data_IF_347777430999
#
_entry.id   IF_347777430999
#
_cell.length_a   1.000
_cell.length_b   1.000
_cell.length_c   1.000
_cell.angle_alpha   90.00
_cell.angle_beta   90.00
_cell.angle_gamma   90.00
#
_symmetry.space_group_name_H-M   'P 1'
#
loop_
_entity.id
_entity.type
_entity.pdbx_description
1 polymer ?
#
# COMPACT_ATOMS: atom_id res chain seq x y z
N UNK A 1 1.37 12.94 -12.24
CA UNK A 1 0.29 13.90 -12.07
C UNK A 1 -0.80 13.61 -11.69
N UNK A 2 -1.76 12.54 -12.26
CA UNK A 2 -2.98 11.58 -11.85
C UNK A 2 -2.66 10.79 -10.44
N UNK A 3 -1.66 10.61 -10.07
CA UNK A 3 -1.13 9.51 -9.49
C UNK A 3 -1.02 10.88 -8.05
N UNK A 4 -0.35 11.78 -8.45
CA UNK A 4 -0.01 12.61 -7.19
C UNK A 4 -1.26 13.07 -6.66
N UNK A 5 -2.96 13.44 -7.41
CA UNK A 5 -4.06 14.54 -7.00
C UNK A 5 -4.74 13.13 -6.51
N UNK A 6 -4.97 12.03 -6.88
CA UNK A 6 -4.81 10.92 -6.41
C UNK A 6 -4.32 10.44 -4.61
N UNK A 7 -3.32 10.47 -4.86
CA UNK A 7 -2.63 10.49 -3.22
C UNK A 7 -3.27 11.32 -2.35
N UNK A 8 -3.02 12.64 -2.63
CA UNK A 8 -3.33 13.85 -2.34
C UNK A 8 -5.02 13.66 -1.56
N UNK A 9 -6.30 13.01 -2.72
CA UNK A 9 -7.50 13.17 -2.05
C UNK A 9 -7.53 11.70 -1.38
N UNK A 10 -6.66 11.14 -1.00
CA UNK A 10 -6.74 9.97 -0.26
C UNK A 10 -6.47 10.64 1.14
N UNK A 11 -5.18 11.21 1.09
CA UNK A 11 -4.74 11.83 2.67
C UNK A 11 -5.62 12.72 2.94
N UNK A 12 -6.23 13.67 2.46
CA UNK A 12 -7.87 14.25 2.56
C UNK A 12 -8.74 13.88 3.43
N UNK A 13 -8.93 12.49 2.98
CA UNK A 13 -10.30 12.14 3.31
C UNK A 13 -9.64 10.53 4.63
N UNK A 14 -8.36 10.69 4.85
CA UNK A 14 -8.17 9.83 6.06
C UNK A 14 -8.75 10.32 7.15
N UNK A 15 -8.98 8.66 8.02
CA UNK A 15 -9.09 9.73 9.38
C UNK A 15 -8.62 10.50 10.33
N UNK A 16 -8.93 11.62 11.34
CA UNK A 16 -8.51 12.85 11.77
C UNK A 16 -7.55 12.51 12.56
N UNK A 17 -6.76 11.02 12.87
CA UNK A 17 -6.10 10.79 13.83
C UNK A 17 -4.98 10.13 12.82
N UNK A 18 -4.97 10.02 11.75
CA UNK A 18 -3.66 9.56 11.09
C UNK A 18 -3.08 10.57 10.44
N UNK A 19 -1.88 10.41 10.45
CA UNK A 19 -0.27 10.97 10.14
C UNK A 19 -0.15 10.33 9.09
N UNK A 20 -0.16 11.60 7.59
CA UNK A 20 0.57 10.64 6.74
C UNK A 20 2.01 11.45 6.45
N UNK A 21 3.07 10.99 6.01
CA UNK A 21 4.22 11.18 6.23
C UNK A 21 4.49 10.95 4.03
N UNK A 22 4.67 12.12 3.27
CA UNK A 22 5.19 11.32 1.89
C UNK A 22 6.32 11.74 1.53
N UNK A 23 6.65 11.27 0.76
CA UNK A 23 8.43 11.53 0.28
C UNK A 23 9.02 11.06 -1.01
N UNK A 24 9.18 11.94 -1.98
CA UNK A 24 8.86 11.88 -3.47
C UNK A 24 10.07 12.07 -3.88
N UNK A 25 11.11 10.88 -4.30
CA UNK A 25 12.35 10.60 -4.55
C UNK A 25 12.81 10.93 -5.55
N UNK A 26 11.99 10.85 -6.93
CA UNK A 26 11.95 11.17 -8.02
C UNK A 26 11.04 11.85 -8.63
N UNK A 27 10.73 12.63 -9.31
CA UNK A 27 9.45 13.80 -9.83
C UNK A 27 8.81 13.37 -10.93
N UNK A 28 9.83 12.51 -11.42
CA UNK A 28 9.50 11.87 -13.07
C UNK A 28 9.21 10.63 -13.14
N UNK A 29 7.95 9.87 -13.13
CA UNK A 29 7.71 8.77 -12.65
C UNK A 29 7.58 8.30 -14.29
N UNK A 30 8.77 7.02 -14.49
CA UNK A 30 8.24 6.48 -16.06
C UNK A 30 8.00 5.57 -15.54
N UNK A 31 6.91 4.81 -16.16
CA UNK A 31 6.42 3.67 -15.74
C UNK A 31 5.66 3.25 -17.07
N UNK A 32 5.43 1.95 -17.40
CA UNK A 32 4.40 1.12 -18.66
C UNK A 32 2.94 0.93 -18.17
N UNK A 33 2.73 1.13 -16.69
CA UNK A 33 1.38 0.78 -16.40
C UNK A 33 0.45 1.74 -16.57
N UNK A 34 -0.54 1.65 -16.86
CA UNK A 34 -1.93 2.03 -17.35
C UNK A 34 -2.02 3.19 -15.65
N UNK A 35 -2.18 4.52 -15.77
CA UNK A 35 -2.63 5.30 -14.99
C UNK A 35 -3.94 4.52 -14.05
N UNK A 36 -5.31 3.95 -14.49
CA UNK A 36 -5.88 3.47 -14.08
C UNK A 36 -6.05 2.13 -13.18
N UNK A 37 -4.99 1.10 -13.25
CA UNK A 37 -4.29 0.12 -12.49
C UNK A 37 -3.83 0.73 -11.74
N UNK A 38 -2.38 1.53 -11.80
CA UNK A 38 -1.90 2.38 -11.07
C UNK A 38 -2.31 2.90 -9.82
N UNK A 39 -3.63 3.56 -10.29
CA UNK A 39 -4.52 4.18 -9.07
C UNK A 39 -5.25 3.07 -8.27
N UNK A 40 -5.71 1.74 -9.20
CA UNK A 40 -6.12 0.93 -8.01
C UNK A 40 -5.19 0.42 -6.91
N UNK A 41 -3.68 -0.38 -7.53
CA UNK A 41 -2.94 -0.85 -6.78
C UNK A 41 -2.79 0.04 -5.65
N UNK A 42 -2.71 1.52 -5.92
CA UNK A 42 -1.99 2.51 -5.00
C UNK A 42 -2.71 2.48 -3.80
N UNK A 43 -4.55 2.66 -4.57
CA UNK A 43 -5.52 3.04 -3.89
C UNK A 43 -6.20 1.44 -2.59
N UNK A 44 -5.80 0.78 -3.65
CA UNK A 44 -6.10 -0.58 -2.37
C UNK A 44 -5.03 -0.58 -1.08
N UNK A 45 -3.37 -0.48 -1.30
CA UNK A 45 -2.60 -0.62 -0.03
C UNK A 45 -2.91 0.30 0.93
N UNK A 46 -2.94 1.59 0.30
CA UNK A 46 -3.62 3.08 0.72
C UNK A 46 -4.78 2.94 2.03
N UNK A 47 -5.76 2.41 1.53
CA UNK A 47 -7.07 2.36 2.42
C UNK A 47 -6.68 0.87 3.08
N UNK A 48 -6.01 -0.26 2.71
CA UNK A 48 -5.44 -1.14 4.01
C UNK A 48 -4.91 -0.53 5.01
N UNK A 49 -3.14 0.60 4.78
CA UNK A 49 -2.54 1.35 5.77
C UNK A 49 -3.85 1.57 6.98
N UNK A 50 -4.42 2.80 5.66
CA UNK A 50 -5.67 3.30 7.29
C UNK A 50 -6.24 2.88 7.91
N UNK A 51 -7.17 1.86 7.23
CA UNK A 51 -7.72 0.88 7.97
C UNK A 51 -6.84 0.17 8.63
N UNK A 52 -5.83 0.03 8.89
CA UNK A 52 -5.16 -0.94 9.95
C UNK A 52 -4.67 0.40 11.13
N UNK A 53 -4.34 1.21 11.10
CA UNK A 53 -3.91 2.72 11.98
C UNK A 53 -5.70 2.29 12.94
N UNK A 54 -4.96 2.62 14.10
CA UNK A 54 -5.82 3.15 15.14
C UNK A 54 -5.45 5.03 15.83
N UNK A 55 -6.14 5.04 16.90
CA UNK A 55 -5.63 5.99 17.55
C UNK A 55 -3.94 6.54 18.43
N UNK A 56 -3.56 5.05 19.02
CA UNK A 56 -2.31 4.55 18.82
C UNK A 56 -1.21 4.42 18.10
N UNK A 57 -1.82 3.97 17.00
CA UNK A 57 -0.87 3.55 15.96
C UNK A 57 -1.49 4.26 14.59
N UNK A 58 -1.10 5.74 14.55
CA UNK A 58 -2.14 6.04 13.44
C UNK A 58 -0.48 6.54 12.64
N UNK A 59 0.91 5.86 12.36
CA UNK A 59 1.77 7.08 11.61
C UNK A 59 1.57 5.94 9.94
N UNK A 60 1.37 6.94 9.06
CA UNK A 60 1.68 5.94 7.76
C UNK A 60 2.66 7.16 7.13
N UNK A 61 3.94 6.08 6.29
CA UNK A 61 4.92 6.73 5.42
C UNK A 61 4.59 6.40 3.94
N UNK A 62 4.59 7.32 2.67
CA UNK A 62 4.53 7.44 1.53
C UNK A 62 5.44 7.27 0.99
N UNK A 63 6.40 6.46 0.13
CA UNK A 63 7.31 6.32 -0.87
C UNK A 63 7.40 6.52 -1.61
N UNK A 64 7.52 7.08 -2.69
CA UNK A 64 7.43 7.18 -4.30
C UNK A 64 9.14 7.13 -5.14
N UNK A 65 9.26 6.40 -5.84
CA UNK A 65 10.69 6.82 -6.49
C UNK A 65 10.64 5.71 -7.52
N UNK A 66 11.20 6.28 -8.44
CA UNK A 66 11.26 5.86 -10.53
C UNK A 66 12.92 5.11 -10.24
N UNK A 67 12.87 4.08 -10.81
CA UNK A 67 14.75 3.39 -10.95
C UNK A 67 14.39 2.25 -12.36
N UNK A 68 15.32 2.49 -13.16
CA UNK A 68 15.19 2.01 -14.28
C UNK A 68 13.75 1.61 -15.08
N UNK A 69 13.45 2.92 -15.29
CA UNK A 69 12.05 2.77 -15.57
C UNK A 69 10.64 1.98 -15.44
N UNK A 70 10.70 1.92 -13.82
CA UNK A 70 9.92 1.33 -12.89
C UNK A 70 9.61 2.35 -12.24
N UNK A 71 8.55 2.53 -11.36
CA UNK A 71 7.60 3.04 -10.55
C UNK A 71 8.22 2.10 -9.14
N UNK A 72 8.46 2.85 -8.24
CA UNK A 72 8.84 1.77 -6.58
C UNK A 72 7.76 3.04 -5.88
N UNK A 73 6.76 2.08 -5.29
CA UNK A 73 5.63 2.69 -4.32
C UNK A 73 6.02 2.01 -2.90
N UNK A 74 5.58 2.70 -1.73
CA UNK A 74 6.42 1.78 -0.53
C UNK A 74 5.32 2.43 0.32
N UNK A 75 4.65 1.63 1.18
CA UNK A 75 3.61 2.29 1.89
C UNK A 75 4.02 1.79 3.32
N UNK A 76 4.35 2.51 4.55
CA UNK A 76 4.40 1.78 5.61
C UNK A 76 3.56 1.85 6.76
N UNK A 77 2.98 1.17 7.84
CA UNK A 77 2.01 2.10 8.64
C UNK A 77 2.18 1.36 9.74
N UNK A 78 1.94 2.11 11.28
CA UNK A 78 2.41 1.07 12.14
C UNK A 78 1.56 0.12 12.37
N UNK A 79 1.71 -0.78 13.13
CA UNK A 79 0.60 -2.18 13.64
C UNK A 79 0.72 -2.36 14.96
N UNK A 80 -0.05 -3.10 15.48
CA UNK A 80 -0.16 -4.05 16.64
C UNK A 80 0.29 -5.16 16.23
N UNK A 81 1.19 -5.39 17.45
CA UNK A 81 2.15 -7.35 17.28
C UNK A 81 1.60 -7.79 16.17
N UNK A 82 1.93 -7.83 15.13
CA UNK A 82 1.39 -8.48 13.88
C UNK A 82 2.40 -10.55 14.25
N UNK A 83 1.60 -11.58 13.55
CA UNK A 83 2.13 -12.54 14.12
C UNK A 83 3.38 -12.83 12.66
N UNK A 84 3.91 -13.28 12.43
CA UNK A 84 4.69 -13.96 11.60
C UNK A 84 3.81 -14.89 10.35
N UNK A 85 3.50 -15.78 10.88
CA UNK A 85 2.01 -16.69 10.12
C UNK A 85 1.32 -15.71 9.03
N UNK A 86 0.83 -14.95 10.03
CA UNK A 86 -0.15 -13.59 9.49
C UNK A 86 0.76 -13.05 7.76
N UNK A 87 1.84 -12.86 7.70
CA UNK A 87 2.26 -12.59 6.40
C UNK A 87 2.39 -13.14 5.17
N UNK A 88 2.59 -14.35 5.12
CA UNK A 88 2.43 -15.58 4.75
C UNK A 88 0.62 -15.07 3.91
N UNK A 89 -0.27 -15.19 4.77
CA UNK A 89 -1.16 -14.98 3.89
C UNK A 89 -2.32 -13.79 3.64
N UNK A 90 -1.25 -12.76 3.11
CA UNK A 90 -1.58 -11.25 2.63
C UNK A 90 -2.07 -11.27 1.55
N UNK A 91 -1.75 -11.94 0.87
CA UNK A 91 -2.05 -11.77 -0.63
C UNK A 91 -2.91 -13.03 -0.79
N UNK A 92 -3.38 -14.16 -0.34
CA UNK A 92 -4.47 -15.24 -0.72
C UNK A 92 -5.77 -14.25 -0.45
N UNK A 93 -6.95 -14.80 -1.59
CA UNK A 93 -7.96 -14.16 -1.96
C UNK A 93 -8.90 -14.66 -0.70
N UNK A 94 -9.37 -13.89 -0.40
CA UNK A 94 -10.28 -14.02 1.08
C UNK A 94 -9.55 -13.43 2.50
N UNK A 95 -8.24 -13.52 2.34
CA UNK A 95 -7.05 -13.52 3.45
C UNK A 95 -7.93 -11.92 4.36
N UNK A 96 -7.81 -11.81 5.71
CA UNK A 96 -8.34 -10.20 5.97
C UNK A 96 -8.26 -10.86 7.59
N UNK A 97 -7.56 -9.56 8.20
CA UNK A 97 -7.46 -9.78 9.82
C UNK A 97 -8.72 -8.98 10.70
N UNK A 98 -9.59 -8.35 9.93
CA UNK A 98 -10.35 -7.46 10.04
C UNK A 98 -11.82 -7.68 10.20
N UNK A 99 -12.38 -7.81 11.18
CA UNK A 99 -14.16 -8.57 11.19
C UNK A 99 -15.11 -8.51 10.57
N UNK A 100 -14.82 -7.49 9.40
CA UNK A 100 -15.72 -7.60 8.20
C UNK A 100 -14.89 -7.80 6.91
N UNK A 101 -14.06 -9.15 6.91
CA UNK A 101 -13.13 -9.02 5.92
C UNK A 101 -13.22 -9.49 4.55
N UNK A 102 -14.98 -9.82 4.25
CA UNK A 102 -14.90 -9.85 2.68
C UNK A 102 -14.36 -9.29 1.75
N UNK A 103 -14.48 -7.98 2.09
CA UNK A 103 -14.18 -6.55 1.05
C UNK A 103 -12.29 -6.78 0.84
N UNK A 104 -11.76 -6.71 2.00
CA UNK A 104 -10.60 -6.40 2.51
C UNK A 104 -9.36 -7.12 1.77
N UNK A 105 -9.91 -8.83 2.15
CA UNK A 105 -8.92 -9.79 1.83
C UNK A 105 -8.93 -10.06 -0.22
N UNK A 106 -10.05 -9.63 -0.43
CA UNK A 106 -10.02 -9.44 -1.98
C UNK A 106 -8.91 -8.28 -2.35
N UNK A 107 -9.04 -6.75 -1.70
CA UNK A 107 -8.18 -5.88 -2.06
C UNK A 107 -7.07 -6.40 -2.19
N UNK A 108 -6.12 -7.01 -1.48
CA UNK A 108 -4.60 -7.32 -1.59
C UNK A 108 -4.81 -8.21 -2.79
N UNK A 109 -5.42 -9.39 -2.95
CA UNK A 109 -5.42 -10.25 -3.56
C UNK A 109 -5.60 -9.87 -4.79
N UNK A 110 -6.23 -8.99 -5.16
CA UNK A 110 -6.49 -8.33 -6.48
C UNK A 110 -5.37 -7.10 -6.90
N UNK A 111 -4.54 -6.58 -6.19
CA UNK A 111 -3.63 -5.84 -6.54
C UNK A 111 -2.49 -6.50 -6.76
N UNK A 112 -2.41 -7.45 -6.44
CA UNK A 112 -1.07 -9.26 -6.35
C UNK A 112 -1.51 -9.07 -7.73
N UNK A 113 -2.72 -9.44 -8.21
CA UNK A 113 -2.91 -9.72 -9.92
C UNK A 113 -2.80 -8.98 -10.66
N UNK A 114 -2.87 -8.02 -10.47
CA UNK A 114 -2.75 -6.41 -11.52
C UNK A 114 -1.21 -6.31 -11.15
N UNK A 115 -0.20 -6.21 -10.35
CA UNK A 115 1.06 -6.49 -10.51
C UNK A 115 1.48 -7.46 -10.95
N UNK A 116 1.39 -8.87 -11.15
CA UNK A 116 1.54 -10.03 -11.64
C UNK A 116 1.18 -9.38 -13.14
N UNK A 117 0.21 -9.23 -13.72
CA UNK A 117 -0.12 -8.85 -15.02
C UNK A 117 1.09 -7.87 -15.66
N UNK A 118 1.82 -6.59 -15.21
CA UNK A 118 2.82 -6.05 -15.32
C UNK A 118 3.80 -6.55 -15.41
N UNK A 119 4.11 -8.00 -14.69
CA UNK A 119 5.36 -8.85 -14.72
C UNK A 119 6.04 -7.67 -13.58
N UNK A 120 5.47 -6.65 -12.59
CA UNK A 120 5.66 -6.14 -11.36
C UNK A 120 5.95 -7.39 -9.77
N UNK A 121 6.50 -6.62 -9.29
CA UNK A 121 5.98 -7.53 -7.73
C UNK A 121 5.90 -6.76 -6.74
N UNK A 122 5.74 -7.43 -5.60
CA UNK A 122 5.38 -6.46 -4.23
C UNK A 122 5.59 -7.56 -3.50
N UNK A 123 5.67 -6.99 -2.65
CA UNK A 123 6.60 -7.29 -1.29
C UNK A 123 6.10 -6.68 0.09
N UNK A 124 6.17 -7.69 0.81
CA UNK A 124 5.47 -6.98 2.25
C UNK A 124 7.04 -7.49 3.29
N UNK A 125 7.23 -6.36 4.41
CA UNK A 125 8.25 -6.32 5.17
C UNK A 125 7.70 -5.98 6.70
N UNK A 126 7.91 -6.62 7.26
CA UNK A 126 7.94 -6.25 9.04
C UNK A 126 9.44 -5.62 9.49
N UNK A 127 9.13 -4.08 10.27
CA UNK A 127 10.05 -4.06 10.96
C UNK A 127 9.86 -4.04 12.55
N UNK A 128 10.57 -4.61 13.52
CA UNK A 128 10.45 -4.34 14.58
C UNK A 128 8.98 -5.18 15.46
N UNK A 129 8.64 -5.66 14.52
CA UNK A 129 6.79 -6.04 14.47
C UNK A 129 6.08 -4.90 14.87
N UNK A 130 6.69 -3.95 14.52
CA UNK A 130 5.05 -3.06 14.86
C UNK A 130 5.22 -1.62 14.12
N UNK A 131 5.91 -2.59 12.65
CA UNK A 131 5.78 -1.69 11.16
C UNK A 131 5.24 -2.58 9.50
N UNK A 132 4.58 -2.22 9.34
CA UNK A 132 4.48 -3.22 8.34
C UNK A 132 4.29 -2.85 7.05
N UNK A 133 5.27 -2.62 5.75
CA UNK A 133 5.50 -2.17 4.77
C UNK A 133 5.10 -3.04 3.46
N UNK A 134 4.41 -2.73 2.46
CA UNK A 134 4.29 -2.99 1.30
C UNK A 134 5.10 -2.35 0.18
N UNK A 135 5.95 -2.80 -0.19
CA UNK A 135 6.59 -2.52 -1.66
C UNK A 135 6.25 -2.86 -3.13
N UNK A 136 5.18 -2.17 -3.92
CA UNK A 136 5.48 -2.52 -5.58
C UNK A 136 6.79 -1.71 -6.44
N UNK A 137 7.04 -2.65 -7.00
CA UNK A 137 7.73 -2.60 -8.15
C UNK A 137 7.09 -2.68 -9.33
N UNK A 138 6.94 -1.70 -10.45
CA UNK A 138 6.29 -2.27 -11.49
C UNK A 138 6.86 -0.88 -12.78
#
# INVERSE_FOLDING_TARGET
>A
KILAGFIYSKIVRAPEYVRTDIRVWNKEIVSGISGHHLIEIVGTLIDNAYEACTEEKNQVLIEIDSQNDKLIFTIKNQVENIGLGEISHFFEKGFSTKEDGKKHGLGLYNAKMLVNRYHGEITVEIEERKYISFVVVI
#
